data_IF_958389588647
#
_entry.id   IF_958389588647
#
_cell.length_a   1.000
_cell.length_b   1.000
_cell.length_c   1.000
_cell.angle_alpha   90.00
_cell.angle_beta   90.00
_cell.angle_gamma   90.00
#
_symmetry.space_group_name_H-M   'P 1'
#
loop_
_entity.id
_entity.type
_entity.pdbx_description
1 polymer ?
#
# COMPACT_ATOMS: atom_id res chain seq x y z
N UNK A 1 -24.36 -18.07 38.26
CA UNK A 1 -23.32 -17.96 38.82
C UNK A 1 -23.03 -18.71 37.60
N UNK A 2 -21.67 -18.53 36.69
CA UNK A 2 -21.58 -18.94 35.45
C UNK A 2 -21.30 -20.63 35.17
N UNK A 3 -21.25 -21.10 36.45
CA UNK A 3 -21.51 -22.64 37.31
C UNK A 3 -22.54 -22.87 36.73
N UNK A 4 -23.61 -22.48 37.42
CA UNK A 4 -25.24 -22.61 37.07
C UNK A 4 -25.17 -22.21 35.46
N UNK A 5 -25.01 -21.44 34.76
CA UNK A 5 -25.34 -21.38 33.49
C UNK A 5 -24.25 -22.48 32.68
N UNK A 6 -23.44 -22.98 33.13
CA UNK A 6 -22.54 -24.12 32.14
C UNK A 6 -23.55 -25.63 32.52
N UNK A 7 -24.06 -25.74 33.79
CA UNK A 7 -25.05 -26.73 34.18
C UNK A 7 -26.17 -26.97 33.75
N UNK A 8 -26.69 -25.24 33.44
CA UNK A 8 -27.71 -25.17 32.24
C UNK A 8 -28.24 -26.13 30.50
N UNK A 9 -26.43 -25.66 30.27
CA UNK A 9 -26.29 -25.88 28.76
C UNK A 9 -25.39 -27.28 28.27
N UNK A 10 -25.65 -28.20 29.51
CA UNK A 10 -24.95 -29.37 29.81
C UNK A 10 -26.68 -29.71 29.63
N UNK A 11 -27.52 -29.81 30.43
CA UNK A 11 -29.15 -30.41 31.00
C UNK A 11 -29.99 -29.97 29.42
N UNK A 12 -29.55 -28.92 28.24
CA UNK A 12 -30.09 -28.78 27.39
C UNK A 12 -29.30 -28.94 26.32
N UNK A 13 -28.21 -29.87 26.49
CA UNK A 13 -27.48 -30.12 25.06
C UNK A 13 -26.70 -28.89 24.77
N UNK A 14 -26.43 -27.65 25.14
CA UNK A 14 -25.96 -26.75 24.15
C UNK A 14 -24.55 -27.11 24.56
N UNK A 15 -23.41 -27.29 23.11
CA UNK A 15 -22.58 -27.87 23.11
C UNK A 15 -21.66 -26.52 22.53
N UNK A 16 -22.20 -25.04 22.67
CA UNK A 16 -21.49 -24.21 22.28
C UNK A 16 -22.21 -22.74 23.21
N UNK A 17 -21.99 -22.70 24.26
CA UNK A 17 -22.85 -21.55 24.94
C UNK A 17 -22.68 -20.15 24.57
N UNK A 18 -21.33 -20.04 24.10
CA UNK A 18 -21.07 -18.80 23.86
C UNK A 18 -22.10 -18.05 22.29
N UNK A 19 -22.55 -19.53 21.46
CA UNK A 19 -23.31 -18.74 20.82
C UNK A 19 -24.83 -18.21 21.30
N UNK A 20 -24.69 -18.58 22.28
CA UNK A 20 -26.43 -17.90 22.80
C UNK A 20 -26.35 -16.48 23.62
N UNK A 21 -24.88 -16.09 23.37
CA UNK A 21 -24.60 -14.48 23.85
C UNK A 21 -24.30 -13.46 22.78
N UNK A 22 -23.62 -14.11 21.76
CA UNK A 22 -23.57 -13.72 20.46
C UNK A 22 -24.57 -13.92 19.54
N UNK A 23 -25.53 -12.89 19.47
CA UNK A 23 -26.65 -12.61 18.41
C UNK A 23 -25.83 -11.97 17.13
N UNK A 24 -24.89 -11.80 16.83
CA UNK A 24 -24.25 -11.78 15.73
C UNK A 24 -23.82 -13.30 14.73
N UNK A 25 -24.36 -13.22 14.23
CA UNK A 25 -23.70 -14.60 12.91
C UNK A 25 -22.18 -14.01 12.39
N UNK A 26 -21.74 -14.32 13.07
CA UNK A 26 -20.35 -14.93 12.53
C UNK A 26 -20.27 -15.37 11.08
N UNK A 27 -21.03 -14.44 10.39
CA UNK A 27 -20.54 -14.78 8.81
C UNK A 27 -19.19 -15.22 9.01
N UNK A 28 -18.82 -16.22 8.50
CA UNK A 28 -16.96 -16.36 8.90
C UNK A 28 -16.82 -15.20 7.17
N UNK A 29 -15.38 -15.30 7.68
CA UNK A 29 -14.94 -13.87 7.25
C UNK A 29 -14.85 -14.48 5.58
N UNK A 30 -14.89 -15.06 5.15
CA UNK A 30 -14.72 -15.76 3.62
C UNK A 30 -16.21 -15.32 2.86
N UNK A 31 -17.60 -14.61 3.60
CA UNK A 31 -18.49 -14.41 2.53
C UNK A 31 -18.45 -13.06 1.78
N UNK A 32 -17.35 -12.25 2.25
CA UNK A 32 -17.03 -11.52 1.29
C UNK A 32 -15.85 -11.65 0.56
N UNK A 33 -15.51 -13.09 0.05
CA UNK A 33 -15.06 -13.69 -1.16
C UNK A 33 -15.80 -13.96 -2.21
N UNK A 34 -15.65 -13.38 -3.22
CA UNK A 34 -15.65 -14.69 -4.66
C UNK A 34 -15.64 -16.18 -4.46
N UNK A 35 -16.10 -16.99 -5.41
CA UNK A 35 -15.50 -18.27 -5.38
C UNK A 35 -14.40 -18.13 -5.34
N UNK A 36 -13.55 -17.69 -6.51
CA UNK A 36 -12.35 -18.01 -6.85
C UNK A 36 -11.28 -17.63 -5.37
N UNK A 37 -11.97 -16.51 -4.71
CA UNK A 37 -11.17 -16.60 -3.06
C UNK A 37 -11.75 -17.55 -2.53
N UNK A 38 -12.42 -17.93 -2.22
CA UNK A 38 -12.82 -19.08 -1.72
C UNK A 38 -12.34 -20.86 -1.68
N UNK A 39 -12.04 -20.37 -2.60
CA UNK A 39 -11.58 -22.21 -3.32
C UNK A 39 -9.72 -21.98 -3.07
N UNK A 40 -9.59 -20.72 -3.51
CA UNK A 40 -7.80 -20.30 -2.72
C UNK A 40 -7.55 -20.51 -1.08
N UNK A 41 -8.41 -20.13 -0.39
CA UNK A 41 -8.72 -20.39 0.57
C UNK A 41 -8.47 -21.31 1.36
N UNK A 42 -9.43 -22.25 0.87
CA UNK A 42 -9.20 -24.01 1.21
C UNK A 42 -8.33 -24.47 0.72
N UNK A 43 -7.56 -24.16 -0.33
CA UNK A 43 -6.65 -24.71 -0.92
C UNK A 43 -5.59 -24.41 0.25
N UNK A 44 -5.26 -23.53 0.66
CA UNK A 44 -4.61 -22.69 1.73
C UNK A 44 -4.81 -23.61 2.96
N UNK A 45 -5.62 -23.69 3.17
CA UNK A 45 -6.40 -24.46 4.66
C UNK A 45 -5.75 -25.99 4.79
N UNK A 46 -5.70 -26.39 3.98
CA UNK A 46 -5.28 -27.62 3.11
C UNK A 46 -3.64 -27.85 3.24
N UNK A 47 -3.25 -26.80 2.82
CA UNK A 47 -1.66 -26.61 3.08
C UNK A 47 -0.81 -26.80 4.39
N UNK A 48 -2.00 -25.66 5.21
CA UNK A 48 -1.57 -25.71 6.74
C UNK A 48 -1.59 -26.57 7.42
N UNK A 49 -3.04 -27.45 6.82
CA UNK A 49 -3.21 -28.56 7.78
C UNK A 49 -2.05 -30.30 7.74
N UNK A 50 -2.15 -30.48 6.01
CA UNK A 50 -0.75 -31.27 5.78
C UNK A 50 0.52 -30.83 6.25
N UNK A 51 1.00 -29.57 6.57
CA UNK A 51 2.01 -29.41 7.10
C UNK A 51 2.35 -30.08 8.53
N UNK A 52 1.41 -30.14 9.59
CA UNK A 52 1.02 -30.83 10.67
C UNK A 52 1.46 -29.45 11.56
N UNK A 53 1.71 -28.48 11.25
CA UNK A 53 2.54 -27.54 12.20
C UNK A 53 1.67 -26.90 13.18
N UNK A 54 0.59 -26.70 12.70
CA UNK A 54 -1.25 -26.05 12.93
C UNK A 54 -2.21 -27.38 13.50
N UNK A 55 -1.61 -28.14 14.21
CA UNK A 55 -2.39 -29.40 14.75
C UNK A 55 -3.02 -28.87 16.17
N UNK A 56 -3.98 -29.26 16.55
CA UNK A 56 -4.90 -28.74 18.07
C UNK A 56 -3.58 -29.59 19.07
N UNK A 57 -3.19 -28.79 19.87
CA UNK A 57 -2.68 -28.85 20.75
C UNK A 57 -0.93 -29.00 21.09
N UNK A 58 -0.54 -28.68 19.78
CA UNK A 58 0.88 -28.12 19.57
C UNK A 58 1.29 -26.90 20.09
N UNK A 59 1.80 -26.50 21.03
CA UNK A 59 2.51 -24.76 21.62
C UNK A 59 2.71 -24.20 20.04
N UNK A 60 1.90 -22.87 20.43
CA UNK A 60 2.02 -22.26 18.88
C UNK A 60 3.39 -21.70 18.78
N UNK A 61 4.28 -22.67 18.23
CA UNK A 61 5.22 -22.33 17.57
C UNK A 61 5.75 -21.88 16.51
N UNK A 62 6.11 -20.38 16.39
CA UNK A 62 6.25 -19.42 15.56
C UNK A 62 4.84 -18.76 14.82
N UNK A 63 5.09 -17.20 15.53
CA UNK A 63 4.30 -16.23 14.54
C UNK A 63 5.10 -16.54 13.40
N UNK A 64 3.74 -16.84 12.40
CA UNK A 64 4.31 -16.84 10.97
C UNK A 64 4.62 -15.56 10.83
N UNK A 65 5.38 -14.48 10.76
CA UNK A 65 5.81 -13.54 9.94
C UNK A 65 5.73 -13.30 8.91
N UNK A 66 4.73 -12.84 8.38
CA UNK A 66 4.65 -12.43 6.56
C UNK A 66 5.72 -12.07 6.37
N UNK A 67 6.36 -12.39 5.44
CA UNK A 67 7.73 -11.09 5.03
C UNK A 67 7.20 -10.02 4.71
N UNK A 68 7.69 -8.83 5.65
CA UNK A 68 6.89 -7.46 5.47
C UNK A 68 6.93 -7.11 3.81
N UNK A 69 6.15 -6.30 3.28
CA UNK A 69 6.33 -5.85 1.69
C UNK A 69 7.75 -5.49 1.58
N UNK A 70 8.65 -5.08 1.03
CA UNK A 70 9.28 -4.38 0.62
C UNK A 70 9.33 -3.53 -0.57
N UNK A 71 9.59 -2.09 -0.60
CA UNK A 71 9.44 -1.54 -1.96
C UNK A 71 11.28 -0.49 -1.79
N UNK A 72 11.06 -0.65 -3.75
CA UNK A 72 12.24 0.31 -3.42
C UNK A 72 12.16 2.16 -3.36
N UNK A 73 13.48 2.45 -2.24
CA UNK A 73 13.16 4.11 -1.99
C UNK A 73 14.06 4.59 -3.09
N UNK A 74 13.93 5.30 -4.11
CA UNK A 74 14.40 6.33 -4.68
C UNK A 74 15.10 8.03 -4.29
N UNK A 75 16.01 8.13 -4.20
CA UNK A 75 16.21 9.44 -3.97
C UNK A 75 16.41 10.18 -5.48
N UNK A 76 15.22 11.31 -5.36
CA UNK A 76 14.76 12.21 -6.73
C UNK A 76 15.61 12.82 -7.35
N UNK A 77 17.13 13.22 -6.72
CA UNK A 77 18.56 13.72 -7.35
C UNK A 77 19.28 12.45 -8.25
N UNK A 78 18.92 11.57 -7.82
CA UNK A 78 19.79 10.82 -8.82
C UNK A 78 19.42 10.01 -9.71
N UNK A 79 17.78 9.42 -9.95
CA UNK A 79 17.49 9.05 -11.09
C UNK A 79 17.37 9.76 -11.80
N UNK A 80 17.62 10.51 -12.30
CA UNK A 80 17.23 11.46 -13.38
C UNK A 80 17.66 11.42 -14.80
N UNK A 81 18.71 10.49 -14.53
CA UNK A 81 19.39 10.49 -16.32
C UNK A 81 19.39 9.44 -17.26
N UNK A 82 18.33 8.64 -17.14
CA UNK A 82 18.16 7.72 -18.51
C UNK A 82 17.15 7.21 -18.41
N UNK A 83 15.54 7.67 -17.82
CA UNK A 83 14.05 6.52 -18.34
C UNK A 83 13.82 5.57 -17.54
N UNK A 84 14.85 4.66 -17.30
CA UNK A 84 14.94 3.39 -16.77
C UNK A 84 14.89 3.84 -15.16
N UNK A 85 13.97 3.91 -14.13
CA UNK A 85 14.03 3.64 -12.98
C UNK A 85 14.17 2.67 -12.40
N UNK A 86 14.32 1.32 -12.87
CA UNK A 86 14.66 0.31 -12.47
C UNK A 86 15.94 -0.43 -12.59
N UNK A 87 16.65 -0.10 -13.17
CA UNK A 87 18.48 0.02 -13.49
C UNK A 87 19.12 1.14 -12.97
N UNK A 88 19.08 2.17 -12.26
CA UNK A 88 20.12 2.42 -11.16
C UNK A 88 20.40 1.54 -9.97
N UNK A 89 21.72 1.30 -9.75
CA UNK A 89 22.14 0.48 -8.36
C UNK A 89 21.96 1.56 -7.47
N UNK A 90 21.42 2.91 -7.28
CA UNK A 90 21.24 3.18 -6.48
C UNK A 90 19.56 3.72 -5.78
N UNK A 91 19.36 2.43 -5.37
CA UNK A 91 17.85 2.57 -4.96
C UNK A 91 17.66 1.16 -3.51
N UNK A 92 17.39 1.64 -2.19
CA UNK A 92 17.26 0.79 -1.01
C UNK A 92 15.77 0.42 -0.92
N UNK A 93 16.24 -1.13 -0.45
CA UNK A 93 14.56 -1.64 -0.41
C UNK A 93 14.02 -1.52 0.96
N UNK A 94 13.28 -0.81 1.59
CA UNK A 94 12.56 -0.19 2.54
C UNK A 94 10.99 -1.16 3.17
N UNK A 95 10.69 -1.52 4.43
CA UNK A 95 10.05 -1.65 4.53
C UNK A 95 8.73 -1.23 4.69
N UNK A 96 7.81 -1.60 4.23
CA UNK A 96 6.36 -0.82 3.50
C UNK A 96 5.44 -1.01 4.86
N UNK A 97 5.25 0.37 5.72
CA UNK A 97 3.98 0.21 6.73
C UNK A 97 2.21 -0.29 6.24
N UNK A 98 1.49 -0.95 6.73
CA UNK A 98 0.95 -1.60 6.89
C UNK A 98 -0.58 -0.46 5.93
N UNK A 99 -0.31 0.92 6.49
CA UNK A 99 -1.58 1.72 5.55
C UNK A 99 -1.12 2.27 4.32
N UNK A 100 -0.24 1.51 3.93
CA UNK A 100 0.35 2.30 2.24
C UNK A 100 -0.33 1.42 1.47
N UNK A 101 -0.91 1.82 0.45
CA UNK A 101 -2.19 1.39 -0.86
C UNK A 101 -0.86 0.24 -1.18
N UNK A 102 -1.51 -0.95 -1.36
CA UNK A 102 -1.07 -2.49 -2.14
C UNK A 102 -0.89 -2.15 -3.86
N UNK A 103 -1.12 -0.93 -4.14
CA UNK A 103 -0.80 -0.34 -5.75
C UNK A 103 0.75 0.87 -5.71
N UNK A 104 0.78 0.74 -4.69
CA UNK A 104 2.19 1.71 -4.18
C UNK A 104 2.98 0.47 -4.87
N UNK A 105 4.19 1.63 -5.44
CA UNK A 105 5.19 0.70 -6.68
C UNK A 105 6.72 1.19 -5.83
N UNK A 106 6.91 2.09 -5.35
CA UNK A 106 8.03 2.87 -5.28
C UNK A 106 7.94 3.81 -4.15
N UNK A 107 9.02 3.96 -3.78
CA UNK A 107 8.77 5.49 -2.50
C UNK A 107 10.06 6.37 -3.18
N UNK A 108 9.86 7.47 -3.12
CA UNK A 108 10.65 9.01 -3.33
C UNK A 108 11.37 10.11 -2.14
N UNK A 109 11.77 10.45 -1.85
CA UNK A 109 12.12 11.40 -0.40
C UNK A 109 11.78 12.49 -1.18
N UNK A 110 10.95 13.29 -0.30
CA UNK A 110 11.01 14.77 -0.81
C UNK A 110 12.07 15.42 -0.59
N UNK A 111 12.68 16.60 -1.11
CA UNK A 111 14.06 17.06 -1.32
C UNK A 111 13.43 18.64 -1.89
N UNK A 112 13.48 19.79 -1.04
CA UNK A 112 12.91 21.08 -0.96
C UNK A 112 11.52 21.57 -0.88
N UNK A 113 10.93 22.30 -0.43
CA UNK A 113 9.96 23.39 -0.04
C UNK A 113 8.79 23.04 -0.79
N UNK A 114 8.91 23.10 -2.39
CA UNK A 114 7.98 23.65 -3.41
C UNK A 114 6.70 23.29 -3.09
N UNK A 115 6.76 21.86 -2.63
CA UNK A 115 5.31 21.01 -2.07
C UNK A 115 4.48 21.25 -0.77
N UNK A 116 5.13 22.27 -0.23
CA UNK A 116 4.48 22.71 1.22
C UNK A 116 3.04 23.75 0.84
N UNK A 117 2.25 23.40 1.64
CA UNK A 117 2.03 22.69 2.56
C UNK A 117 1.65 21.20 2.35
N UNK A 118 2.07 20.42 1.37
CA UNK A 118 1.71 19.51 0.90
C UNK A 118 2.38 18.08 1.66
N UNK A 119 3.54 18.38 1.42
CA UNK A 119 4.56 17.92 1.51
C UNK A 119 5.62 18.91 2.12
N UNK A 120 6.20 17.92 3.06
CA UNK A 120 7.69 18.92 3.77
C UNK A 120 8.75 18.16 3.21
N UNK A 121 9.88 18.96 3.64
CA UNK A 121 11.30 18.35 2.99
C UNK A 121 11.38 17.15 4.04
N UNK A 122 11.92 16.34 3.19
CA UNK A 122 12.71 14.93 3.77
C UNK A 122 11.10 14.34 3.65
N UNK A 123 10.26 14.38 3.68
CA UNK A 123 8.57 13.37 3.69
C UNK A 123 9.15 12.16 2.61
N UNK A 124 8.58 10.81 2.91
CA UNK A 124 8.03 9.67 2.18
C UNK A 124 7.22 9.67 1.66
N UNK A 125 7.07 9.53 0.13
CA UNK A 125 5.85 9.86 -0.38
C UNK A 125 5.84 8.69 -1.33
N UNK A 126 4.86 7.57 -1.42
CA UNK A 126 4.73 6.09 -2.11
C UNK A 126 4.01 6.63 -3.17
N UNK A 127 4.66 5.85 -4.80
CA UNK A 127 4.20 6.65 -5.37
C UNK A 127 3.32 5.22 -6.39
N UNK A 128 2.19 5.20 -7.09
CA UNK A 128 1.83 4.37 -7.92
C UNK A 128 2.26 4.44 -9.01
N UNK A 129 3.07 3.69 -10.10
CA UNK A 129 3.51 3.82 -11.37
C UNK A 129 1.98 3.49 -12.08
N UNK A 130 2.07 4.49 -12.90
CA UNK A 130 0.94 4.21 -14.06
C UNK A 130 1.30 5.18 -15.34
N UNK A 131 0.69 4.81 -16.71
CA UNK A 131 0.91 5.15 -17.80
C UNK A 131 0.57 6.93 -17.83
N UNK A 132 -0.46 7.16 -17.22
CA UNK A 132 -1.12 8.73 -17.62
C UNK A 132 -1.73 9.59 -16.07
N UNK A 133 -1.74 10.55 -16.36
CA UNK A 133 -2.25 11.41 -15.00
C UNK A 133 -3.01 12.40 -15.20
N UNK A 134 -4.00 12.41 -14.62
CA UNK A 134 -5.45 13.07 -14.44
C UNK A 134 -5.46 14.42 -14.14
N UNK A 135 -5.59 15.39 -14.77
CA UNK A 135 -5.65 16.97 -14.06
C UNK A 135 -5.68 17.19 -12.86
N UNK A 136 -4.41 18.04 -12.21
CA UNK A 136 -5.08 18.05 -10.67
C UNK A 136 -4.61 16.61 -10.02
N UNK A 137 -3.59 15.63 -10.56
CA UNK A 137 -2.24 14.84 -9.74
C UNK A 137 -1.31 15.09 -8.97
N UNK A 138 -0.68 14.49 -8.01
CA UNK A 138 0.55 14.98 -7.83
C UNK A 138 1.37 13.80 -8.14
N UNK A 139 2.61 14.43 -9.06
CA UNK A 139 3.14 12.78 -9.68
C UNK A 139 4.95 13.02 -9.63
N UNK A 140 5.78 12.32 -9.52
CA UNK A 140 6.73 12.56 -10.30
C UNK A 140 7.69 12.57 -11.58
N UNK A 141 8.11 13.95 -12.03
CA UNK A 141 8.52 13.80 -13.21
C UNK A 141 10.01 14.37 -13.32
N UNK A 142 10.20 13.90 -14.69
CA UNK A 142 11.90 13.97 -14.63
C UNK A 142 11.41 15.34 -16.05
N UNK A 143 11.73 15.98 -16.06
CA UNK A 143 12.16 17.57 -16.71
C UNK A 143 13.45 17.93 -17.24
N UNK A 144 14.15 17.85 -18.54
CA UNK A 144 15.14 18.96 -18.61
C UNK A 144 16.64 18.22 -17.48
N UNK A 145 16.97 17.01 -17.13
CA UNK A 145 17.96 16.34 -16.26
C UNK A 145 17.50 16.61 -14.82
N UNK A 146 15.83 17.01 -14.49
CA UNK A 146 15.99 16.91 -13.34
C UNK A 146 15.05 16.50 -12.69
N UNK A 147 14.92 15.93 -11.60
CA UNK A 147 13.22 15.45 -11.44
C UNK A 147 12.74 16.20 -10.14
N UNK A 148 11.33 15.99 -10.49
CA UNK A 148 10.15 17.09 -9.96
C UNK A 148 9.12 16.62 -9.20
N UNK A 149 9.18 16.33 -7.55
CA UNK A 149 7.53 16.48 -7.52
C UNK A 149 6.53 17.82 -7.28
N UNK A 150 5.58 17.25 -8.60
CA UNK A 150 4.35 18.71 -8.42
C UNK A 150 3.36 17.96 -9.01
N UNK A 151 2.61 18.95 -9.10
CA UNK A 151 0.56 18.87 -9.69
C UNK A 151 0.71 18.92 -11.16
N UNK A 152 0.32 18.05 -11.75
CA UNK A 152 0.20 17.91 -13.14
C UNK A 152 -1.32 19.17 -13.71
N UNK A 153 -1.12 20.11 -14.20
CA UNK A 153 -1.57 20.80 -14.83
C UNK A 153 -1.79 21.21 -16.05
N UNK A 154 -3.47 20.88 -17.01
CA UNK A 154 -3.65 21.16 -17.90
C UNK A 154 -4.25 22.13 -17.95
N UNK A 155 -4.17 23.12 -19.23
CA UNK A 155 -4.68 24.34 -19.58
C UNK A 155 -5.04 24.71 -20.90
N UNK A 156 -6.06 25.59 -20.91
CA UNK A 156 -5.83 26.14 -22.42
C UNK A 156 -4.50 26.37 -23.41
N UNK A 157 -3.56 26.77 -22.58
CA UNK A 157 -2.19 27.77 -22.30
C UNK A 157 -1.33 26.58 -22.88
N UNK A 158 -1.60 24.97 -22.44
CA UNK A 158 -0.87 24.07 -22.70
C UNK A 158 -0.72 23.29 -21.14
N UNK A 159 0.64 22.47 -20.97
CA UNK A 159 0.80 21.51 -19.88
C UNK A 159 1.68 22.03 -18.75
N UNK A 160 1.26 22.38 -17.61
CA UNK A 160 2.35 22.91 -16.46
C UNK A 160 2.14 21.61 -15.44
N UNK A 161 3.43 21.99 -14.42
CA UNK A 161 3.81 21.76 -13.44
C UNK A 161 4.04 22.94 -12.24
N UNK A 162 2.97 22.38 -11.65
CA UNK A 162 2.68 23.42 -10.24
C UNK A 162 3.04 22.94 -9.21
N UNK A 163 3.61 24.03 -8.48
CA UNK A 163 4.42 24.13 -7.05
C UNK A 163 2.64 23.71 -6.12
N UNK A 164 2.64 23.87 -4.79
CA UNK A 164 1.70 23.86 -3.78
C UNK A 164 2.36 25.33 -3.18
N UNK A 165 3.61 25.58 -3.34
CA UNK A 165 4.30 26.51 -2.73
C UNK A 165 4.28 27.89 -3.14
N UNK A 166 3.71 28.90 -2.97
CA UNK A 166 2.92 30.15 -4.22
C UNK A 166 4.68 30.94 -4.75
N UNK A 167 5.81 30.48 -3.76
CA UNK A 167 6.75 31.19 -4.33
C UNK A 167 7.97 30.81 -5.13
N UNK A 168 7.22 29.59 -5.49
CA UNK A 168 7.65 28.96 -7.07
C UNK A 168 6.72 29.00 -8.10
N UNK A 169 6.98 29.38 -9.32
CA UNK A 169 6.60 29.67 -10.74
C UNK A 169 6.21 27.84 -11.41
N UNK A 170 4.90 28.11 -12.07
CA UNK A 170 4.73 26.74 -12.38
C UNK A 170 5.79 26.83 -13.85
N UNK A 171 6.41 25.15 -14.01
CA UNK A 171 7.53 24.89 -14.77
C UNK A 171 6.06 24.17 -16.14
N UNK A 172 6.34 24.95 -17.19
CA UNK A 172 5.86 24.77 -18.66
C UNK A 172 6.62 23.41 -19.69
N UNK A 173 5.77 22.70 -19.42
CA UNK A 173 6.09 21.56 -20.21
C UNK A 173 5.73 21.61 -22.07
N UNK A 174 6.86 22.02 -23.00
CA UNK A 174 6.71 21.98 -24.26
C UNK A 174 6.96 20.87 -25.50
N UNK A 175 6.88 20.55 -26.16
CA UNK A 175 7.43 19.96 -27.22
C UNK A 175 8.99 19.32 -27.05
N UNK A 176 9.51 20.48 -26.97
CA UNK A 176 11.35 20.37 -27.10
C UNK A 176 11.44 20.17 -25.53
N UNK A 177 10.69 19.81 -24.49
CA UNK A 177 11.32 19.74 -23.14
C UNK A 177 11.37 18.16 -23.12
N UNK A 178 12.77 17.38 -22.68
CA UNK A 178 12.47 15.39 -22.04
C UNK A 178 11.76 15.63 -21.13
N UNK A 179 10.81 15.60 -21.24
CA UNK A 179 9.50 15.35 -20.16
C UNK A 179 8.90 13.69 -20.55
N UNK A 180 9.22 13.19 -18.72
CA UNK A 180 8.79 11.76 -18.47
C UNK A 180 8.04 11.62 -17.26
N UNK A 181 7.21 11.26 -16.92
CA UNK A 181 6.74 10.66 -15.55
C UNK A 181 6.38 9.28 -15.22
#
# INVERSE_FOLDING_TARGET
SIEQFMGLCEIYGVKDAFRLFVKQDFTEPCCELNREGREKLEDYKQLLICSGLYRPGQPDRKIIVFPKRTLPRFDVGVSAGTGQFLDTPDYEMIDVPDEVPITATFCVQVNGNSMEPTFDDGDYIWVHQQPTLDNGDIGVFYVDGNSYVKEYSVTEQGVFLVSHNEKYAPIRITELSDARI
#
